data_IF_845736737137
#
_entry.id   IF_845736737137
#
_cell.length_a   1.000
_cell.length_b   1.000
_cell.length_c   1.000
_cell.angle_alpha   90.00
_cell.angle_beta   90.00
_cell.angle_gamma   90.00
#
_symmetry.space_group_name_H-M   'P 1'
#
loop_
_entity.id
_entity.type
_entity.pdbx_description
1 polymer ?
#
# COMPACT_ATOMS: atom_id res chain seq x y z
N UNK A 1 29.44 11.71 -2.99
CA UNK A 1 28.66 10.54 -3.36
C UNK A 1 27.71 10.50 -4.35
N UNK A 2 28.00 9.71 -5.50
CA UNK A 2 27.29 9.92 -6.65
C UNK A 2 25.86 9.61 -6.35
N UNK A 3 24.35 10.22 -6.78
CA UNK A 3 23.56 10.41 -6.69
C UNK A 3 22.43 8.76 -7.39
N UNK A 4 23.08 8.42 -8.13
CA UNK A 4 22.66 7.27 -8.48
C UNK A 4 23.40 5.89 -7.34
N UNK A 5 24.36 6.04 -7.01
CA UNK A 5 24.93 5.11 -5.70
C UNK A 5 24.11 4.90 -4.28
N UNK A 6 23.70 6.35 -4.37
CA UNK A 6 23.15 6.35 -2.92
C UNK A 6 21.59 5.74 -3.07
N UNK A 7 21.03 5.77 -4.33
CA UNK A 7 19.68 5.07 -5.10
C UNK A 7 20.29 3.67 -4.94
N UNK A 8 20.91 3.17 -5.19
CA UNK A 8 21.77 1.91 -5.38
C UNK A 8 21.62 1.32 -3.91
N UNK A 9 22.14 2.19 -3.38
CA UNK A 9 22.37 1.60 -1.76
C UNK A 9 21.04 1.50 -0.98
N UNK A 10 20.18 2.74 -1.49
CA UNK A 10 18.67 2.28 -0.66
C UNK A 10 17.99 1.08 -0.97
N UNK A 11 17.99 1.16 -2.40
CA UNK A 11 17.27 -0.02 -3.15
C UNK A 11 17.83 -1.32 -2.45
N UNK A 12 19.24 -1.48 -2.32
CA UNK A 12 19.66 -2.63 -1.69
C UNK A 12 19.05 -2.90 -0.47
N UNK A 13 19.12 -1.81 0.50
CA UNK A 13 18.78 -1.99 1.76
C UNK A 13 17.51 -2.38 2.23
N UNK A 14 16.86 -1.99 1.06
CA UNK A 14 15.36 -2.29 1.21
C UNK A 14 14.59 -3.93 0.65
N UNK A 15 15.60 -4.14 -0.30
CA UNK A 15 15.72 -5.61 -0.33
C UNK A 15 15.78 -6.54 0.26
N UNK A 16 17.09 -6.32 1.27
CA UNK A 16 17.65 -7.17 2.02
C UNK A 16 16.61 -7.00 3.14
N UNK A 17 16.37 -6.14 4.27
CA UNK A 17 15.27 -5.59 4.93
C UNK A 17 14.04 -6.89 4.60
N UNK A 18 13.26 -6.27 3.56
CA UNK A 18 12.24 -7.28 3.22
C UNK A 18 12.50 -8.60 3.00
N UNK A 19 13.90 -8.93 2.25
CA UNK A 19 13.90 -10.56 2.28
C UNK A 19 14.03 -11.00 4.11
N UNK A 20 14.64 -10.74 4.93
CA UNK A 20 14.73 -11.17 6.38
C UNK A 20 13.72 -10.90 6.83
N UNK A 21 12.68 -9.91 6.53
CA UNK A 21 11.38 -9.72 7.26
C UNK A 21 10.10 -10.87 6.72
N UNK A 22 10.47 -11.33 5.62
CA UNK A 22 9.52 -12.19 5.18
C UNK A 22 10.29 -13.42 5.20
N UNK A 23 11.73 -13.90 5.60
CA UNK A 23 11.99 -15.91 5.94
C UNK A 23 11.94 -15.40 7.58
N UNK A 24 12.00 -14.45 8.62
CA UNK A 24 11.69 -14.90 9.70
C UNK A 24 10.34 -14.45 10.32
N UNK A 25 9.25 -14.41 9.06
CA UNK A 25 7.50 -14.10 9.85
C UNK A 25 7.81 -13.44 11.26
N UNK A 26 8.32 -12.47 11.40
CA UNK A 26 8.43 -11.49 12.66
C UNK A 26 7.56 -10.50 12.66
N UNK A 27 6.04 -10.79 11.91
CA UNK A 27 4.71 -10.37 11.86
C UNK A 27 3.78 -10.33 13.15
N UNK A 28 4.04 -10.58 14.35
CA UNK A 28 3.46 -11.06 15.49
C UNK A 28 3.22 -9.53 16.31
N UNK A 29 4.26 -8.53 16.90
CA UNK A 29 4.83 -7.79 17.24
C UNK A 29 3.83 -6.55 16.55
N UNK A 30 3.78 -6.58 15.55
CA UNK A 30 2.98 -5.44 14.50
C UNK A 30 1.73 -5.41 14.25
N UNK A 31 1.06 -7.26 14.46
CA UNK A 31 -0.26 -7.34 14.43
C UNK A 31 -0.98 -6.60 15.59
N UNK A 32 -0.61 -6.76 16.92
CA UNK A 32 -1.02 -5.98 17.53
C UNK A 32 -1.70 -4.34 17.42
N UNK A 33 -0.73 -3.41 16.58
CA UNK A 33 -1.62 -1.73 16.10
C UNK A 33 -2.20 -2.12 15.50
N UNK A 34 -1.81 -2.88 14.33
CA UNK A 34 -3.05 -3.06 13.27
C UNK A 34 -4.52 -3.77 13.34
N UNK A 35 -4.65 -4.04 14.24
CA UNK A 35 -5.95 -4.80 15.08
C UNK A 35 -7.35 -3.77 14.70
N UNK A 36 -6.74 -2.40 14.48
CA UNK A 36 -7.80 -1.37 15.12
C UNK A 36 -7.97 -1.01 13.26
N UNK A 37 -7.35 -0.87 12.46
CA UNK A 37 -7.25 -1.25 11.08
C UNK A 37 -8.30 -2.08 10.24
N UNK A 38 -9.20 -2.68 10.46
CA UNK A 38 -9.87 -3.23 9.82
C UNK A 38 -10.66 -2.54 9.08
N UNK A 39 -11.50 -1.44 9.23
CA UNK A 39 -12.13 -0.92 8.20
C UNK A 39 -11.42 -0.51 7.20
N UNK A 40 -9.76 -0.06 7.30
CA UNK A 40 -9.28 0.60 6.18
C UNK A 40 -8.83 -0.53 5.22
N UNK A 41 -9.00 -1.81 5.55
CA UNK A 41 -8.15 -3.00 5.27
C UNK A 41 -9.38 -3.76 4.18
N UNK A 42 -10.79 -3.49 5.13
CA UNK A 42 -11.89 -3.85 4.42
C UNK A 42 -12.17 -3.31 3.00
N UNK A 43 -12.21 -1.92 2.80
CA UNK A 43 -12.36 -0.78 2.20
C UNK A 43 -11.43 -0.82 1.06
N UNK A 44 -10.44 -1.05 1.34
CA UNK A 44 -9.17 -1.40 0.27
C UNK A 44 -9.06 -2.51 -0.57
N UNK A 45 -9.51 -3.85 0.24
CA UNK A 45 -10.09 -4.96 -0.53
C UNK A 45 -11.21 -4.58 -1.45
N UNK A 46 -12.02 -4.29 -0.67
CA UNK A 46 -13.24 -4.09 -1.63
C UNK A 46 -13.34 -3.66 -2.70
N UNK A 47 -12.61 -2.18 -3.07
CA UNK A 47 -12.62 -1.46 -3.91
C UNK A 47 -11.70 -1.77 -4.95
N UNK A 48 -10.24 -2.50 -4.24
CA UNK A 48 -9.05 -3.28 -5.08
C UNK A 48 -10.20 -4.26 -6.12
N UNK A 49 -10.87 -4.99 -5.58
CA UNK A 49 -11.71 -6.32 -5.85
C UNK A 49 -12.47 -5.95 -6.88
N UNK A 50 -13.51 -4.60 -6.80
CA UNK A 50 -14.24 -3.97 -7.54
C UNK A 50 -14.00 -3.62 -8.99
N UNK A 51 -12.82 -2.98 -8.66
CA UNK A 51 -12.14 -2.36 -9.95
C UNK A 51 -11.05 -3.08 -10.60
N UNK A 52 -10.96 -4.24 -9.93
CA UNK A 52 -9.85 -5.11 -10.58
C UNK A 52 -10.93 -6.69 -11.86
N UNK A 53 -12.86 -6.09 -11.80
CA UNK A 53 -13.12 -7.55 -12.33
C UNK A 53 -12.69 -7.24 -14.01
N UNK A 54 -12.56 -8.33 -14.70
CA UNK A 54 -12.43 -8.48 -16.14
C UNK A 54 -11.16 -7.40 -16.31
N UNK A 55 -9.96 -7.12 -15.73
CA UNK A 55 -9.39 -5.97 -15.73
C UNK A 55 -7.96 -6.29 -16.22
N UNK A 56 -6.60 -5.98 -16.89
CA UNK A 56 -5.67 -5.74 -16.51
C UNK A 56 -4.72 -5.29 -14.86
N UNK A 57 -4.06 -6.36 -14.79
CA UNK A 57 -4.15 -5.42 -12.65
C UNK A 57 -2.13 -5.70 -12.59
N UNK A 58 -1.79 -4.41 -12.49
CA UNK A 58 -0.76 -4.55 -12.06
C UNK A 58 -0.75 -4.44 -10.13
N UNK A 59 -0.35 -5.51 -9.68
CA UNK A 59 0.11 -5.40 -8.12
C UNK A 59 1.22 -5.19 -7.83
N UNK A 60 1.52 -3.56 -7.03
CA UNK A 60 2.72 -3.20 -7.13
C UNK A 60 2.88 -3.35 -5.76
N UNK A 61 3.86 -3.73 -5.53
CA UNK A 61 4.22 -4.45 -4.30
C UNK A 61 3.79 -5.44 -3.71
N UNK A 62 3.59 -6.51 -4.12
CA UNK A 62 3.06 -7.61 -4.06
C UNK A 62 3.75 -8.26 -2.73
N UNK A 63 4.26 -8.17 -1.99
CA UNK A 63 5.20 -8.75 -0.83
C UNK A 63 4.90 -10.42 -0.78
N UNK A 64 4.28 -10.69 0.20
CA UNK A 64 4.11 -12.26 0.21
C UNK A 64 2.92 -12.76 -0.37
N UNK A 65 2.26 -12.15 -1.41
CA UNK A 65 0.88 -12.37 -1.97
C UNK A 65 -0.47 -12.40 -0.83
N UNK A 66 -0.21 -11.38 0.13
CA UNK A 66 -1.74 -11.52 0.79
C UNK A 66 -2.75 -10.51 0.18
N UNK A 67 -2.71 -9.97 -1.29
CA UNK A 67 -4.01 -9.57 -1.75
C UNK A 67 -3.81 -10.27 -3.34
N UNK A 68 -2.60 -10.62 -3.86
CA UNK A 68 -2.51 -11.29 -5.78
C UNK A 68 -3.84 -12.35 -4.88
N UNK A 69 -3.78 -13.08 -4.32
CA UNK A 69 -4.91 -14.33 -4.50
C UNK A 69 -6.55 -13.93 -4.79
N UNK A 70 -7.05 -12.53 -4.15
CA UNK A 70 -8.14 -11.71 -4.76
C UNK A 70 -8.03 -11.41 -5.85
N UNK A 71 -6.96 -10.58 -6.09
CA UNK A 71 -6.61 -9.88 -7.71
C UNK A 71 -7.23 -11.09 -8.51
N UNK A 72 -6.17 -12.36 -8.40
CA UNK A 72 -6.18 -12.91 -9.37
C UNK A 72 -7.52 -14.11 -9.45
N UNK A 73 -8.72 -14.08 -8.87
CA UNK A 73 -9.53 -14.53 -9.04
C UNK A 73 -10.63 -13.64 -9.74
N UNK A 74 -10.53 -12.66 -9.38
CA UNK A 74 -11.98 -11.17 -10.10
C UNK A 74 -10.95 -10.24 -11.53
N UNK A 75 -9.91 -11.02 -11.54
CA UNK A 75 -8.53 -10.17 -12.67
C UNK A 75 -8.86 -10.84 -14.13
N UNK A 76 -8.65 -10.34 -15.42
CA UNK A 76 -8.40 -10.80 -16.47
C UNK A 76 -7.10 -11.56 -16.28
N UNK A 77 -6.06 -10.91 -16.20
CA UNK A 77 -4.38 -10.88 -15.66
C UNK A 77 -4.34 -9.86 -14.67
N UNK A 78 -3.17 -10.70 -13.89
CA UNK A 78 -2.63 -10.07 -12.87
C UNK A 78 -0.97 -9.77 -12.75
N UNK A 79 -0.30 -9.26 -12.94
CA UNK A 79 1.27 -8.65 -13.40
C UNK A 79 1.07 -8.44 -11.24
N UNK A 80 2.35 -9.35 -10.74
CA UNK A 80 2.25 -9.16 -9.32
C UNK A 80 3.90 -8.59 -9.73
N UNK A 81 4.42 -7.62 -8.78
CA UNK A 81 6.11 -7.31 -8.85
C UNK A 81 6.33 -7.00 -7.04
N UNK A 82 7.00 -7.38 -6.61
CA UNK A 82 8.18 -6.79 -5.48
C UNK A 82 9.88 -6.92 -5.77
N UNK A 83 10.26 -6.15 -5.00
CA UNK A 83 11.59 -5.68 -4.81
C UNK A 83 12.40 -7.25 -4.15
N UNK A 84 11.97 -7.97 -3.71
CA UNK A 84 12.11 -9.07 -3.02
C UNK A 84 12.16 -10.27 -3.54
N UNK A 85 12.44 -10.72 -4.25
CA UNK A 85 12.67 -12.12 -4.71
C UNK A 85 12.06 -13.42 -3.61
N UNK A 86 12.42 -13.39 -2.26
CA UNK A 86 11.71 -13.86 -1.22
C UNK A 86 10.29 -14.19 -1.35
N UNK A 87 9.87 -13.11 -1.32
CA UNK A 87 8.59 -12.43 -1.49
C UNK A 87 8.02 -12.74 -2.33
N UNK A 88 8.22 -12.62 -4.09
CA UNK A 88 7.84 -13.20 -5.15
C UNK A 88 7.61 -14.88 -4.77
N UNK A 89 8.81 -15.08 -4.40
CA UNK A 89 8.73 -16.50 -4.11
C UNK A 89 7.57 -17.17 -3.68
N UNK A 90 7.30 -16.39 -2.68
CA UNK A 90 6.35 -17.12 -1.43
C UNK A 90 4.78 -16.73 -2.23
N UNK A 91 5.01 -15.36 -2.32
CA UNK A 91 3.69 -14.89 -3.28
C UNK A 91 3.27 -16.06 -4.43
N UNK A 92 4.11 -16.44 -5.24
CA UNK A 92 3.79 -17.48 -6.39
C UNK A 92 3.46 -18.81 -5.95
N UNK A 93 3.98 -18.90 -4.57
CA UNK A 93 3.91 -20.73 -3.63
C UNK A 93 2.11 -20.47 -3.48
N UNK A 94 1.66 -19.63 -2.76
CA UNK A 94 0.65 -19.18 -2.08
C UNK A 94 -0.29 -19.50 -3.15
N UNK A 95 -0.30 -18.66 -4.41
CA UNK A 95 -1.35 -18.92 -5.81
C UNK A 95 -1.63 -20.06 -6.25
N UNK A 96 -0.13 -20.71 -6.67
CA UNK A 96 -0.39 -22.30 -6.86
C UNK A 96 -0.58 -22.98 -6.35
N UNK A 97 -1.33 -23.27 -4.79
CA UNK A 97 -1.96 -24.01 -4.22
C UNK A 97 -3.38 -23.44 -4.17
N UNK A 98 -3.63 -22.85 -4.87
CA UNK A 98 -5.39 -22.36 -5.14
C UNK A 98 -5.99 -23.15 -6.05
N UNK A 99 -7.04 -23.51 -5.62
CA UNK A 99 -8.46 -24.25 -6.33
C UNK A 99 -8.60 -23.39 -7.61
N UNK A 100 -9.28 -23.51 -8.75
CA UNK A 100 -9.38 -22.79 -9.49
C UNK A 100 -8.61 -22.31 -10.62
N UNK A 101 -7.28 -22.76 -11.01
CA UNK A 101 -6.53 -21.90 -11.35
C UNK A 101 -6.23 -20.56 -11.52
N UNK A 102 -6.75 -19.78 -10.43
CA UNK A 102 -6.31 -18.47 -10.15
C UNK A 102 -4.75 -18.05 -10.98
N UNK A 103 -4.48 -17.62 -12.18
CA UNK A 103 -3.00 -16.92 -12.46
C UNK A 103 -2.40 -15.54 -12.42
N UNK A 104 -1.46 -15.49 -11.84
CA UNK A 104 -0.69 -14.08 -11.87
C UNK A 104 0.57 -14.42 -12.30
N UNK A 105 1.15 -13.43 -13.26
CA UNK A 105 1.94 -13.39 -13.43
C UNK A 105 3.61 -12.34 -11.99
N UNK A 106 4.14 -13.16 -11.96
CA UNK A 106 5.45 -12.70 -10.78
C UNK A 106 6.59 -11.91 -11.55
N UNK A 107 7.09 -11.35 -11.17
CA UNK A 107 8.28 -10.67 -11.52
C UNK A 107 9.14 -9.98 -10.39
N UNK A 108 10.18 -9.94 -9.99
CA UNK A 108 10.96 -9.42 -9.22
C UNK A 108 11.36 -8.37 -9.87
N UNK A 109 10.95 -6.97 -9.65
CA UNK A 109 11.03 -5.50 -10.15
C UNK A 109 11.23 -4.38 -9.25
N UNK A 110 11.88 -3.74 -9.71
CA UNK A 110 11.71 -2.05 -8.97
C UNK A 110 10.42 -1.44 -9.32
N UNK A 111 9.91 -1.00 -8.84
CA UNK A 111 8.59 -0.50 -8.40
C UNK A 111 9.01 1.33 -9.28
N UNK A 112 9.84 1.70 -9.04
CA UNK A 112 10.36 2.97 -9.43
C UNK A 112 11.26 2.90 -10.74
N UNK A 113 11.00 1.93 -11.27
CA UNK A 113 11.27 1.58 -12.80
C UNK A 113 11.12 0.63 -13.53
N UNK A 114 9.85 0.49 -14.03
CA UNK A 114 8.69 -0.70 -14.47
C UNK A 114 9.52 -1.40 -16.04
N UNK A 115 9.87 -2.30 -15.86
CA UNK A 115 10.13 -3.23 -17.07
C UNK A 115 8.43 -3.47 -18.51
N UNK A 116 7.92 -2.30 -17.85
CA UNK A 116 6.48 -2.78 -18.76
C UNK A 116 5.90 -1.21 -19.74
N UNK A 117 5.75 -1.67 -20.87
CA UNK A 117 5.02 -0.86 -21.78
C UNK A 117 4.07 0.22 -21.33
N UNK A 118 4.15 1.62 -21.92
CA UNK A 118 3.06 2.53 -21.28
C UNK A 118 1.53 2.10 -21.52
N UNK A 119 0.69 2.51 -21.09
CA UNK A 119 -0.50 2.47 -20.70
C UNK A 119 -1.04 0.03 -21.23
N UNK A 120 -0.44 -0.01 -19.66
CA UNK A 120 -0.75 -1.76 -20.39
C UNK A 120 -1.37 -2.39 -19.24
N UNK A 121 -1.60 -1.34 -17.97
CA UNK A 121 -2.30 -1.76 -17.36
C UNK A 121 -3.87 -1.06 -17.28
N UNK A 122 -4.99 -1.49 -16.77
CA UNK A 122 -6.39 -0.63 -16.73
C UNK A 122 -6.16 -0.72 -15.09
N UNK A 123 -5.60 -1.29 -13.99
CA UNK A 123 -5.62 -0.91 -13.02
C UNK A 123 -4.16 -1.21 -12.01
N UNK A 124 -3.71 -0.15 -11.22
CA UNK A 124 -2.59 -0.49 -10.33
C UNK A 124 -3.21 -0.53 -8.91
N UNK A 125 -2.82 -1.73 -8.44
CA UNK A 125 -2.76 -1.89 -6.81
C UNK A 125 -2.00 -2.13 -5.73
N UNK A 126 -1.73 -0.83 -5.40
CA UNK A 126 -0.69 -0.72 -3.95
C UNK A 126 -1.01 -0.79 -2.85
N UNK A 127 -0.11 -1.24 -1.90
CA UNK A 127 -0.94 -1.61 -0.33
C UNK A 127 0.35 -1.78 0.59
N UNK A 128 1.06 -0.74 1.06
CA UNK A 128 1.45 -0.20 2.07
C UNK A 128 3.41 -0.51 1.09
N UNK A 129 3.16 0.26 0.17
CA UNK A 129 4.35 0.09 -0.59
C UNK A 129 5.26 1.71 -1.01
N UNK A 130 4.06 2.74 -1.14
CA UNK A 130 5.09 4.21 -1.55
C UNK A 130 5.92 4.61 -0.60
N UNK A 131 5.03 4.22 0.57
CA UNK A 131 6.12 4.99 1.85
C UNK A 131 7.77 4.20 1.78
N UNK A 132 7.89 3.79 0.96
CA UNK A 132 9.22 2.93 0.76
C UNK A 132 10.01 3.48 -0.30
N UNK A 133 9.53 4.40 -1.10
CA UNK A 133 9.75 4.69 -2.87
C UNK A 133 9.95 5.81 -2.63
N UNK A 134 10.54 6.67 -3.77
CA UNK A 134 10.68 7.79 -3.89
C UNK A 134 8.99 7.60 -5.06
N UNK A 135 8.44 8.57 -4.44
CA UNK A 135 7.49 8.85 -4.56
C UNK A 135 6.91 9.39 -5.84
N UNK A 136 7.70 10.86 -6.20
CA UNK A 136 7.78 10.78 -7.69
C UNK A 136 7.62 10.37 -8.65
N UNK A 137 9.18 9.70 -8.72
CA UNK A 137 9.46 8.41 -10.01
C UNK A 137 8.09 7.52 -9.73
N UNK A 138 7.43 7.12 -8.67
CA UNK A 138 6.87 5.73 -8.31
C UNK A 138 5.56 6.31 -9.30
N UNK A 139 4.84 7.65 -9.00
CA UNK A 139 3.72 7.98 -9.57
C UNK A 139 3.85 8.44 -11.45
N UNK A 140 4.89 8.44 -11.44
CA UNK A 140 5.41 8.64 -12.75
C UNK A 140 5.59 6.93 -14.03
N UNK A 141 5.82 6.32 -13.31
CA UNK A 141 5.73 5.15 -13.66
C UNK A 141 4.18 4.20 -13.49
N UNK A 142 3.54 4.57 -12.52
CA UNK A 142 2.22 4.29 -12.39
C UNK A 142 1.37 4.73 -13.16
N UNK A 143 1.67 6.17 -13.58
CA UNK A 143 1.12 7.00 -14.83
C UNK A 143 1.46 6.17 -15.82
N UNK A 144 2.41 6.33 -16.51
CA UNK A 144 3.08 6.09 -17.67
C UNK A 144 2.33 4.64 -18.11
N UNK A 145 2.50 3.44 -17.34
CA UNK A 145 1.77 2.33 -17.55
C UNK A 145 0.23 2.03 -17.33
N UNK A 146 -0.52 2.92 -16.57
CA UNK A 146 -1.67 2.50 -16.67
C UNK A 146 -2.49 2.93 -17.95
N UNK A 147 -3.70 3.29 -18.58
CA UNK A 147 -4.08 3.31 -19.92
C UNK A 147 -4.86 4.95 -19.46
N UNK A 148 -5.29 5.78 -20.49
CA UNK A 148 -6.25 6.60 -19.96
C UNK A 148 -6.95 6.63 -19.52
N UNK A 149 -8.10 5.64 -19.22
CA UNK A 149 -9.09 5.66 -18.40
C UNK A 149 -8.69 4.58 -17.21
N UNK A 150 -7.48 4.51 -16.82
CA UNK A 150 -6.75 3.23 -16.29
C UNK A 150 -7.14 3.97 -14.60
N UNK A 151 -6.92 3.58 -13.17
CA UNK A 151 -6.72 3.90 -11.56
C UNK A 151 -5.90 2.87 -11.65
N UNK A 152 -5.17 3.63 -10.44
CA UNK A 152 -4.23 3.21 -9.38
C UNK A 152 -5.08 3.75 -8.05
N UNK A 153 -5.00 2.29 -7.07
CA UNK A 153 -5.22 2.55 -5.74
C UNK A 153 -4.23 1.97 -4.89
N UNK A 154 -4.07 3.12 -3.78
CA UNK A 154 -3.18 2.63 -2.40
C UNK A 154 -3.63 2.95 -1.70
N UNK A 155 -2.98 1.60 -0.39
CA UNK A 155 -3.68 1.74 0.79
C UNK A 155 -2.17 2.57 1.47
N UNK A 156 -1.80 3.35 2.23
CA UNK A 156 -0.88 4.01 3.25
C UNK A 156 -0.91 4.64 4.29
N UNK A 157 0.72 4.38 5.10
CA UNK A 157 0.39 5.56 6.46
C UNK A 157 0.43 6.76 6.20
N UNK A 158 0.22 7.50 6.94
CA UNK A 158 0.44 8.78 7.03
C UNK A 158 1.27 9.34 7.89
N UNK A 159 2.18 10.32 7.71
CA UNK A 159 3.26 10.66 8.70
C UNK A 159 3.22 11.99 9.27
N UNK A 160 1.88 12.61 9.76
CA UNK A 160 1.35 13.34 10.60
C UNK A 160 1.12 13.34 11.98
N UNK A 161 0.00 12.23 12.40
CA UNK A 161 0.29 11.98 13.72
C UNK A 161 0.93 11.95 14.89
N UNK A 162 0.89 12.85 15.67
CA UNK A 162 2.32 12.86 16.30
C UNK A 162 2.47 11.28 17.61
N UNK A 163 1.32 11.13 17.63
CA UNK A 163 1.24 9.37 18.59
C UNK A 163 2.13 8.14 17.95
N UNK A 164 1.82 8.33 16.59
CA UNK A 164 2.00 7.18 15.79
C UNK A 164 3.67 7.63 14.96
N UNK A 165 3.72 8.83 15.16
CA UNK A 165 5.54 9.34 15.09
C UNK A 165 6.11 9.00 16.52
N UNK A 166 5.76 9.26 17.60
CA UNK A 166 6.65 8.58 18.98
C UNK A 166 6.61 7.09 18.93
N UNK A 167 5.30 5.83 18.42
CA UNK A 167 5.44 5.15 18.32
C UNK A 167 6.78 4.48 17.67
N UNK A 168 6.75 4.98 16.05
CA UNK A 168 7.93 4.95 15.60
C UNK A 168 9.61 5.27 15.63
N UNK A 169 9.30 6.65 16.67
CA UNK A 169 10.99 6.72 17.03
C UNK A 169 10.69 5.67 18.20
N UNK A 170 10.17 5.07 18.94
CA UNK A 170 10.18 3.92 19.94
C UNK A 170 10.56 2.61 19.68
N UNK A 171 10.44 2.67 18.42
CA UNK A 171 10.36 1.19 17.49
C UNK A 171 11.26 0.84 16.38
N UNK A 172 12.37 1.54 16.07
CA UNK A 172 13.22 1.52 14.85
C UNK A 172 13.26 0.39 14.50
N UNK A 173 13.36 -0.80 15.39
CA UNK A 173 13.99 -1.80 14.58
C UNK A 173 13.19 -2.40 13.63
N UNK A 174 11.55 -2.14 13.55
CA UNK A 174 10.67 -2.07 13.05
C UNK A 174 10.34 -2.03 11.65
N UNK A 175 11.32 -1.35 11.05
CA UNK A 175 11.38 0.09 9.78
C UNK A 175 12.86 -0.17 9.04
N UNK A 176 12.86 0.18 8.01
CA UNK A 176 13.96 1.03 7.26
C UNK A 176 13.98 2.13 7.25
N UNK A 177 15.66 2.92 7.31
CA UNK A 177 16.01 3.92 7.97
C UNK A 177 15.30 5.08 6.56
N UNK A 178 15.31 4.24 5.40
CA UNK A 178 14.55 4.92 4.29
C UNK A 178 13.15 4.77 4.26
N UNK A 179 12.13 4.56 5.22
CA UNK A 179 11.00 4.74 5.37
C UNK A 179 10.42 5.95 5.41
N UNK A 180 9.60 6.70 4.80
CA UNK A 180 8.78 7.64 4.91
C UNK A 180 7.19 7.60 5.15
N UNK A 181 6.53 7.61 5.81
CA UNK A 181 5.15 7.54 5.62
C UNK A 181 4.41 8.86 4.48
N UNK A 182 3.42 8.64 3.68
CA UNK A 182 2.92 10.04 3.23
C UNK A 182 2.43 11.09 3.64
N UNK A 183 3.48 12.00 3.16
CA UNK A 183 2.96 13.94 3.83
C UNK A 183 1.78 14.47 2.86
N UNK A 184 1.28 15.63 2.81
CA UNK A 184 0.57 16.72 2.39
C UNK A 184 1.48 16.73 0.96
N UNK A 185 2.21 16.72 0.53
CA UNK A 185 3.39 16.98 -0.49
C UNK A 185 3.31 16.10 -1.34
N UNK A 186 3.09 14.62 -1.21
CA UNK A 186 3.23 13.74 -2.03
C UNK A 186 1.63 13.63 -2.64
N UNK A 187 0.72 13.89 -2.09
CA UNK A 187 -0.50 14.17 -2.69
C UNK A 187 -0.47 15.22 -3.73
N UNK A 188 0.29 16.55 -3.19
CA UNK A 188 0.62 17.41 -4.64
C UNK A 188 1.25 16.55 -5.88
N UNK A 189 1.97 16.03 -5.51
CA UNK A 189 2.67 15.40 -6.88
C UNK A 189 1.94 14.27 -7.43
N UNK A 190 1.01 13.73 -6.63
CA UNK A 190 -0.19 12.82 -7.15
C UNK A 190 -1.15 13.98 -8.27
N UNK A 191 -1.03 14.80 -7.88
CA UNK A 191 -2.38 15.57 -8.42
C UNK A 191 -1.18 16.40 -9.38
N UNK A 192 -0.11 16.65 -9.99
CA UNK A 192 0.34 16.85 -10.86
C UNK A 192 0.60 15.61 -12.12
N UNK A 193 0.33 14.22 -11.80
CA UNK A 193 0.54 13.64 -12.51
C UNK A 193 -1.10 12.64 -12.82
N UNK A 194 -2.22 13.35 -11.94
CA UNK A 194 -3.64 12.54 -12.36
C UNK A 194 -4.52 13.72 -11.70
N UNK A 195 -5.71 13.88 -12.92
CA UNK A 195 -6.75 14.79 -12.94
C UNK A 195 -7.26 14.70 -11.56
N UNK A 196 -7.57 13.33 -11.37
CA UNK A 196 -8.43 13.15 -10.25
C UNK A 196 -7.63 12.42 -8.92
N UNK A 197 -7.62 12.83 -7.73
CA UNK A 197 -6.90 12.50 -6.60
C UNK A 197 -8.00 12.66 -5.31
N UNK A 198 -8.53 11.39 -5.32
CA UNK A 198 -9.89 10.67 -3.86
C UNK A 198 -8.99 10.24 -2.74
N UNK A 199 -8.95 10.99 -1.74
CA UNK A 199 -8.24 10.09 -0.79
C UNK A 199 -9.44 9.94 0.82
N UNK A 200 -9.33 8.90 1.16
CA UNK A 200 -10.10 8.69 2.20
C UNK A 200 -9.14 8.34 3.46
N UNK A 201 -8.97 8.46 4.70
CA UNK A 201 -8.28 8.46 5.69
C UNK A 201 -8.98 8.00 6.89
N UNK A 202 -8.75 7.18 7.81
CA UNK A 202 -8.65 6.16 8.85
C UNK A 202 -7.34 6.30 9.59
N UNK A 203 -7.93 5.92 11.14
CA UNK A 203 -7.59 5.32 12.14
C UNK A 203 -6.82 6.63 13.00
N UNK A 204 -8.12 7.56 13.28
CA UNK A 204 -7.64 8.81 14.40
C UNK A 204 -8.04 8.20 16.08
N UNK A 205 -9.44 7.83 16.02
CA UNK A 205 -10.12 7.78 17.54
C UNK A 205 -9.63 6.01 17.91
N UNK A 206 -9.88 5.44 16.71
CA UNK A 206 -9.86 4.33 16.76
C UNK A 206 -8.36 3.48 17.27
N UNK A 207 -7.48 4.32 17.08
CA UNK A 207 -6.23 4.25 17.93
C UNK A 207 -6.04 4.02 20.12
N UNK A 208 -7.23 4.65 20.14
CA UNK A 208 -7.37 4.45 21.27
C UNK A 208 -7.99 3.37 21.81
N UNK A 209 -8.52 2.36 21.01
CA UNK A 209 -8.81 0.77 21.36
C UNK A 209 -7.94 0.04 21.73
N UNK A 210 -7.03 0.24 21.03
CA UNK A 210 -5.81 -0.61 21.11
C UNK A 210 -5.07 -1.44 22.68
N UNK A 211 -5.12 -0.16 23.68
CA UNK A 211 -5.03 -1.05 25.26
C UNK A 211 -6.08 -2.06 25.55
N UNK A 212 -7.24 -1.93 24.84
CA UNK A 212 -8.36 -2.64 25.05
C UNK A 212 -8.43 -4.01 24.43
N UNK A 213 -7.20 -4.29 23.66
CA UNK A 213 -7.23 -5.69 22.77
C UNK A 213 -7.09 -6.39 23.57
N UNK A 214 -8.17 -7.79 23.29
CA UNK A 214 -8.08 -8.75 24.41
C UNK A 214 -8.98 -8.65 25.32
N UNK A 215 -9.71 -7.50 25.28
CA UNK A 215 -11.20 -7.36 25.86
C UNK A 215 -12.47 -8.13 25.33
N UNK A 216 -13.43 -8.71 25.71
CA UNK A 216 -15.00 -8.88 24.88
C UNK A 216 -15.22 -8.10 24.39
N UNK A 217 -15.31 -6.49 24.87
CA UNK A 217 -15.92 -5.59 23.94
C UNK A 217 -15.10 -4.85 23.44
N UNK A 218 -13.89 -5.43 22.84
CA UNK A 218 -13.26 -4.81 22.22
C UNK A 218 -13.54 -4.61 20.52
N UNK A 219 -14.32 -5.30 19.84
CA UNK A 219 -14.65 -5.55 18.54
C UNK A 219 -15.70 -4.15 18.67
N UNK A 220 -16.67 -4.00 19.49
CA UNK A 220 -17.77 -3.12 19.72
C UNK A 220 -17.13 -1.43 20.45
N UNK A 221 -16.18 -1.08 20.62
CA UNK A 221 -15.33 0.03 20.54
C UNK A 221 -14.49 0.10 19.61
N UNK A 222 -14.00 -0.40 18.93
CA UNK A 222 -13.60 -0.38 17.07
C UNK A 222 -14.47 0.12 16.50
N UNK A 223 -15.70 -0.51 16.27
CA UNK A 223 -16.48 0.02 15.28
C UNK A 223 -17.28 1.59 15.83
N UNK A 224 -17.75 1.72 17.05
CA UNK A 224 -17.89 3.00 17.69
C UNK A 224 -17.17 3.97 17.23
N UNK A 225 -15.72 3.94 17.41
CA UNK A 225 -14.88 4.57 17.29
C UNK A 225 -14.38 4.96 16.05
N UNK A 226 -14.76 3.88 15.07
CA UNK A 226 -14.58 4.32 13.91
C UNK A 226 -15.25 5.05 13.69
N UNK A 227 -16.77 4.86 13.56
CA UNK A 227 -17.98 5.64 12.91
C UNK A 227 -17.73 7.09 13.83
N UNK A 228 -16.76 7.51 14.82
CA UNK A 228 -16.64 8.54 15.17
C UNK A 228 -15.16 9.08 14.35
N UNK A 229 -14.67 8.40 13.73
CA UNK A 229 -13.23 8.46 12.76
C UNK A 229 -14.19 9.26 11.23
N UNK A 230 -15.30 8.21 11.18
CA UNK A 230 -16.05 8.90 9.81
C UNK A 230 -16.64 10.25 9.76
N UNK A 231 -16.88 10.22 10.96
CA UNK A 231 -16.71 11.67 11.03
C UNK A 231 -16.25 12.64 10.99
N UNK A 232 -15.20 12.58 11.88
CA UNK A 232 -14.40 13.66 12.12
C UNK A 232 -13.50 13.53 11.41
N UNK A 233 -12.90 12.93 10.89
CA UNK A 233 -12.07 12.91 9.47
C UNK A 233 -12.51 14.07 8.23
N UNK A 234 -13.92 13.90 8.10
CA UNK A 234 -14.12 15.05 6.93
C UNK A 234 -13.80 16.55 7.31
N UNK A 235 -13.58 16.44 8.33
CA UNK A 235 -12.67 18.31 8.88
C UNK A 235 -11.26 18.00 8.03
N UNK A 236 -10.82 19.48 7.55
CA UNK A 236 -9.80 19.62 6.45
C UNK A 236 -8.65 19.41 7.31
N UNK A 237 -8.84 20.09 8.56
CA UNK A 237 -7.16 19.83 8.95
C UNK A 237 -7.16 18.68 9.80
N UNK A 238 -8.53 18.01 10.57
CA UNK A 238 -8.14 16.57 11.62
C UNK A 238 -7.98 15.57 10.83
N UNK A 239 -7.95 15.77 9.05
CA UNK A 239 -8.59 14.42 8.30
C UNK A 239 -6.65 13.64 8.35
N UNK A 240 -5.63 15.05 8.21
CA UNK A 240 -4.18 14.53 8.14
C UNK A 240 -3.68 14.12 9.19
N UNK A 241 -3.96 13.59 10.60
CA UNK A 241 -4.14 13.25 11.81
C UNK A 241 -3.96 12.28 11.55
N UNK A 242 -5.20 11.11 10.66
CA UNK A 242 -5.38 9.63 10.32
C UNK A 242 -3.94 8.61 10.63
N UNK A 243 -3.98 7.61 10.85
CA UNK A 243 -2.88 7.07 10.67
C UNK A 243 -2.74 6.51 9.05
N UNK A 244 -3.83 6.52 8.42
CA UNK A 244 -3.96 5.62 7.17
C UNK A 244 -4.70 6.23 6.70
N UNK A 245 -4.11 6.06 4.80
CA UNK A 245 -5.53 6.58 3.97
C UNK A 245 -5.41 5.12 2.93
N UNK A 246 -6.51 5.38 2.27
CA UNK A 246 -6.95 4.89 0.90
C UNK A 246 -7.15 6.12 -0.27
N UNK A 247 -6.35 5.95 -0.90
CA UNK A 247 -6.60 6.86 -2.24
C UNK A 247 -6.58 6.42 -4.00
N UNK A 248 -7.47 6.64 -4.32
CA UNK A 248 -7.45 6.70 -5.57
C UNK A 248 -7.04 7.85 -6.33
N UNK A 249 -6.34 7.41 -7.99
CA UNK A 249 -5.84 8.42 -8.60
C UNK A 249 -6.50 7.64 -9.89
N UNK A 250 -7.06 8.84 -10.39
CA UNK A 250 -7.77 8.28 -12.08
C UNK A 250 -7.42 9.48 -13.20
N UNK A 251 -7.64 9.40 -14.14
CA UNK A 251 -7.62 9.98 -15.28
C UNK A 251 -5.95 10.87 -15.41
N UNK A 252 -4.59 9.57 -16.05
CA UNK A 252 -3.46 10.36 -15.72
C UNK A 252 -3.10 11.16 -16.53
N UNK A 253 -2.75 12.09 -16.50
CA UNK A 253 -1.88 13.28 -17.49
C UNK A 253 -1.18 12.95 -18.52
N UNK A 254 -1.26 13.30 -20.04
CA UNK A 254 -0.25 12.70 -20.88
C UNK A 254 1.12 13.36 -20.68
N UNK A 255 1.94 13.08 -20.40
CA UNK A 255 3.70 13.57 -20.70
C UNK A 255 3.54 14.48 -19.17
N UNK A 256 2.91 14.12 -18.24
CA UNK A 256 3.40 14.61 -16.79
C UNK A 256 4.37 13.43 -15.90
#
# INVERSE_FOLDING_TARGET
LDTSQIDQDRKRREREFHNRRFSEDTREAASRFYSVLGASHSYYRELARGLSRGKRVLEYGCGPGAVTPMLAREAALVAAIDISDVAVAEARRQTSSMAGGASAAYCVMDAERLGFAARSFDVVCGRAILHHLDVERSLEEVSRVLREDGVAIFYEPLGHNPAINLYRRLTPAMRTEDEHPLLRRDFESARRRFARVEIRFFGLFSLFAVPFRGLPFFGGLVRALDAVDRAALRLPGLRWWAWTCVFVLSDPLPGA
#
